data_IF_926807109803
#
_entry.id   IF_926807109803
#
_cell.length_a   1.000
_cell.length_b   1.000
_cell.length_c   1.000
_cell.angle_alpha   90.00
_cell.angle_beta   90.00
_cell.angle_gamma   90.00
#
_symmetry.space_group_name_H-M   'P 1'
#
loop_
_entity.id
_entity.type
_entity.pdbx_description
1 polymer ?
#
# COMPACT_ATOMS: atom_id res chain seq x y z
N UNK A 1 7.13 0.72 -15.33
CA UNK A 1 7.68 -0.79 -14.86
C UNK A 1 7.11 -1.01 -13.96
N UNK A 2 7.11 -2.44 -13.67
CA UNK A 2 5.97 -3.45 -12.64
C UNK A 2 7.04 -3.49 -11.03
N UNK A 3 5.94 -2.75 -10.54
CA UNK A 3 6.43 -2.70 -8.89
C UNK A 3 5.91 -3.88 -7.55
N UNK A 4 6.37 -4.76 -7.15
CA UNK A 4 5.30 -5.10 -5.92
C UNK A 4 5.55 -4.92 -4.31
N UNK A 5 5.09 -3.79 -4.02
CA UNK A 5 5.15 -3.74 -3.05
C UNK A 5 4.58 -4.09 -1.74
N UNK A 6 4.81 -4.68 -0.62
CA UNK A 6 4.48 -5.68 0.75
C UNK A 6 4.35 -4.57 1.53
N UNK A 7 3.36 -4.52 1.81
CA UNK A 7 3.18 -3.26 3.09
C UNK A 7 2.90 -4.31 4.59
N UNK A 8 3.12 -4.02 5.54
CA UNK A 8 2.41 -4.20 6.77
C UNK A 8 1.24 -3.63 7.38
N UNK A 9 0.18 -4.14 7.33
CA UNK A 9 -0.82 -3.26 8.02
C UNK A 9 -1.55 -3.91 9.12
N UNK A 10 -2.05 -2.72 10.46
CA UNK A 10 -2.78 -3.31 11.01
C UNK A 10 -4.79 -2.32 10.98
N UNK A 11 -5.41 -3.20 11.39
CA UNK A 11 -6.50 -2.55 11.40
C UNK A 11 -7.13 -3.12 12.45
N UNK A 12 -7.17 -2.52 13.32
CA UNK A 12 -7.95 -2.97 14.91
C UNK A 12 -9.78 -2.70 14.53
N UNK A 13 -10.36 -1.97 13.42
CA UNK A 13 -11.21 -1.70 13.41
C UNK A 13 -12.04 -2.81 12.55
N UNK A 14 -11.75 -3.46 11.74
CA UNK A 14 -11.82 -4.60 10.99
C UNK A 14 -11.72 -5.82 11.94
N UNK A 15 -12.74 -6.81 12.08
CA UNK A 15 -13.07 -7.71 12.86
C UNK A 15 -12.26 -9.09 11.98
N UNK A 16 -11.77 -9.35 12.54
CA UNK A 16 -10.35 -10.57 12.30
C UNK A 16 -9.35 -10.13 11.83
N UNK A 17 -8.81 -8.68 11.79
CA UNK A 17 -7.45 -7.67 11.57
C UNK A 17 -7.35 -7.35 12.30
N UNK A 18 -7.40 -7.82 14.19
CA UNK A 18 -7.04 -7.31 15.05
C UNK A 18 -5.24 -7.98 15.26
N UNK A 19 -4.37 -8.42 14.14
CA UNK A 19 -3.45 -8.61 14.48
C UNK A 19 -2.41 -8.05 12.77
N UNK A 20 -1.14 -7.31 13.32
CA UNK A 20 -0.34 -7.18 11.59
C UNK A 20 -0.63 -8.06 10.71
N UNK A 21 -1.00 -7.58 9.46
CA UNK A 21 -0.57 -8.83 8.46
C UNK A 21 0.22 -8.00 7.20
N UNK A 22 0.45 -8.93 6.44
CA UNK A 22 0.94 -8.31 5.10
C UNK A 22 -0.43 -8.33 4.34
N UNK A 23 0.09 -7.20 3.24
CA UNK A 23 -0.40 -6.94 2.33
C UNK A 23 0.03 -6.59 0.86
N UNK A 24 0.20 -7.19 -0.13
CA UNK A 24 0.85 -6.67 -1.26
C UNK A 24 -0.32 -5.92 -2.49
N UNK A 25 0.89 -5.16 -2.96
CA UNK A 25 -0.01 -4.23 -3.85
C UNK A 25 1.11 -3.78 -5.13
N UNK A 26 0.64 -4.40 -6.47
CA UNK A 26 1.38 -3.78 -7.32
C UNK A 26 0.56 -2.98 -8.05
N UNK A 27 1.76 -2.42 -8.40
CA UNK A 27 2.46 -0.91 -9.18
C UNK A 27 2.49 -1.33 -10.55
N UNK A 28 1.87 -1.15 -11.55
CA UNK A 28 1.74 -1.01 -13.03
C UNK A 28 2.50 0.23 -13.61
N UNK A 29 2.90 0.60 -14.49
CA UNK A 29 3.47 1.79 -15.25
C UNK A 29 4.64 2.91 -13.94
N UNK A 30 4.96 2.48 -13.22
CA UNK A 30 5.87 3.23 -12.48
C UNK A 30 6.89 2.83 -13.10
N UNK A 31 7.77 4.73 -13.01
CA UNK A 31 8.52 5.39 -13.16
C UNK A 31 9.86 5.53 -12.30
N UNK A 32 10.96 5.13 -13.00
CA UNK A 32 12.36 4.61 -11.84
C UNK A 32 12.56 6.00 -11.19
N UNK A 33 12.02 7.40 -11.88
CA UNK A 33 12.04 8.71 -11.16
C UNK A 33 11.38 8.68 -9.87
N UNK A 34 10.30 8.13 -9.58
CA UNK A 34 9.19 8.15 -8.76
C UNK A 34 9.76 7.55 -7.32
N UNK A 35 8.99 8.82 -6.56
CA UNK A 35 9.29 8.46 -5.43
C UNK A 35 8.87 7.35 -4.14
N UNK A 36 9.09 6.45 -3.53
CA UNK A 36 8.24 5.51 -2.96
C UNK A 36 6.90 6.35 -2.60
N UNK A 37 7.21 7.66 -1.50
CA UNK A 37 5.97 8.43 -1.27
C UNK A 37 4.54 8.62 -2.10
N UNK A 38 5.17 8.70 -3.29
CA UNK A 38 4.48 8.85 -4.47
C UNK A 38 3.78 7.67 -4.76
N UNK A 39 4.32 6.76 -5.20
CA UNK A 39 3.90 5.30 -4.92
C UNK A 39 2.58 5.02 -3.99
N UNK A 40 3.16 5.37 -2.55
CA UNK A 40 1.90 4.64 -1.83
C UNK A 40 1.27 5.43 -1.35
N UNK A 41 1.17 6.92 -2.13
CA UNK A 41 -0.09 7.80 -2.31
C UNK A 41 -0.78 7.07 -3.37
N UNK A 42 -0.31 6.84 -4.47
CA UNK A 42 -0.56 5.96 -5.60
C UNK A 42 -1.60 4.90 -5.33
N UNK A 43 -1.03 3.45 -4.79
CA UNK A 43 -1.56 2.77 -3.54
C UNK A 43 -3.28 2.83 -2.64
N UNK A 44 -2.92 4.00 -2.16
CA UNK A 44 -3.44 4.80 -1.48
C UNK A 44 -5.05 5.03 -1.94
N UNK A 45 -4.95 5.63 -3.06
CA UNK A 45 -5.96 6.57 -4.17
C UNK A 45 -7.16 5.38 -4.99
N UNK A 46 -5.84 4.40 -5.69
CA UNK A 46 -6.09 4.28 -6.71
C UNK A 46 -6.84 2.25 -6.23
N UNK A 47 -6.26 1.79 -5.00
CA UNK A 47 -6.41 0.39 -4.74
C UNK A 47 -6.96 0.27 -3.16
N UNK A 48 -6.18 1.18 -2.26
CA UNK A 48 -7.02 1.13 -1.13
C UNK A 48 -6.76 2.44 -0.43
N UNK A 49 -7.61 3.27 -0.38
CA UNK A 49 -8.13 4.17 0.47
C UNK A 49 -8.38 4.09 2.51
N UNK A 50 -8.34 3.32 3.03
CA UNK A 50 -7.91 2.65 4.22
C UNK A 50 -6.31 2.93 4.70
N UNK A 51 -5.34 3.00 3.33
CA UNK A 51 -3.92 2.89 3.65
C UNK A 51 -3.38 4.34 4.45
N UNK A 52 -2.98 4.52 5.81
CA UNK A 52 -2.25 5.30 6.50
C UNK A 52 -1.04 5.16 6.80
N UNK A 53 -0.01 6.48 6.10
CA UNK A 53 0.86 6.51 6.29
C UNK A 53 1.35 8.19 6.89
N UNK A 54 2.38 8.77 7.02
CA UNK A 54 2.75 9.67 7.81
C UNK A 54 4.51 9.68 7.56
#
# INVERSE_FOLDING_TARGET
>A
MQVTFRIRRYNPEVAGKDKPYWQEFTLDDVDPTDRVLELLHRIKWEQDGTLALR
#
